data_IF_291375864227
#
_entry.id   IF_291375864227
#
_cell.length_a   1.000
_cell.length_b   1.000
_cell.length_c   1.000
_cell.angle_alpha   90.00
_cell.angle_beta   90.00
_cell.angle_gamma   90.00
#
_symmetry.space_group_name_H-M   'P 1'
#
loop_
_entity.id
_entity.type
_entity.pdbx_description
1 polymer ?
#
# COMPACT_ATOMS: atom_id res chain seq x y z
N UNK A 1 31.05 0.87 24.76
CA UNK A 1 29.92 0.11 24.75
C UNK A 1 28.85 0.62 23.86
N UNK A 2 28.35 2.40 24.53
CA UNK A 2 27.31 2.97 23.72
C UNK A 2 27.57 3.17 22.51
N UNK A 3 28.74 3.49 22.16
CA UNK A 3 28.61 3.98 20.46
C UNK A 3 28.77 3.02 19.29
N UNK A 4 28.91 1.82 19.74
CA UNK A 4 28.18 0.49 18.97
C UNK A 4 26.73 0.47 18.61
N UNK A 5 25.85 0.68 19.73
CA UNK A 5 24.76 0.22 19.78
C UNK A 5 24.02 1.56 18.51
N UNK A 6 24.46 2.57 19.10
CA UNK A 6 24.07 3.72 18.03
C UNK A 6 24.77 3.43 16.44
N UNK A 7 25.23 3.01 16.30
CA UNK A 7 25.91 2.71 15.09
C UNK A 7 24.55 1.70 14.37
N UNK A 8 24.15 0.72 15.32
CA UNK A 8 23.20 -0.29 14.58
C UNK A 8 22.05 -0.06 14.25
N UNK A 9 21.43 0.73 15.35
CA UNK A 9 20.46 1.52 15.19
C UNK A 9 20.31 2.74 13.78
N UNK A 10 21.51 2.94 13.74
CA UNK A 10 21.45 4.10 12.80
C UNK A 10 21.37 3.36 11.45
N UNK A 11 22.09 2.31 11.32
CA UNK A 11 22.07 1.76 10.19
C UNK A 11 20.55 0.45 9.47
N UNK A 12 20.28 -0.04 10.81
CA UNK A 12 18.77 -0.39 10.60
C UNK A 12 17.43 0.57 10.58
N UNK A 13 17.83 1.75 10.17
CA UNK A 13 17.05 2.87 10.33
C UNK A 13 16.93 3.18 8.63
N UNK A 14 18.47 3.24 8.27
CA UNK A 14 18.72 3.61 7.00
C UNK A 14 18.75 2.78 5.78
N UNK A 15 18.50 1.27 6.62
CA UNK A 15 18.13 0.41 5.52
C UNK A 15 16.66 0.42 5.04
N UNK A 16 16.49 0.33 6.62
CA UNK A 16 14.53 0.17 6.17
C UNK A 16 14.18 1.63 5.70
N UNK A 17 14.61 2.83 5.48
CA UNK A 17 14.27 3.86 4.53
C UNK A 17 14.84 3.91 3.42
N UNK A 18 16.04 3.20 3.15
CA UNK A 18 16.55 2.59 1.56
C UNK A 18 14.97 1.89 1.02
N UNK A 19 14.99 0.89 1.85
CA UNK A 19 13.62 -0.09 1.34
C UNK A 19 12.53 0.46 0.89
N UNK A 20 12.26 1.40 2.02
CA UNK A 20 10.93 2.11 1.63
C UNK A 20 11.02 2.74 0.77
N UNK A 21 12.08 3.90 0.06
CA UNK A 21 11.99 4.25 -0.88
C UNK A 21 12.61 3.50 -1.91
N UNK A 22 12.96 2.77 -2.14
CA UNK A 22 13.56 1.85 -3.05
C UNK A 22 12.00 1.10 -3.62
N UNK A 23 11.08 1.11 -2.97
CA UNK A 23 9.56 0.12 -2.88
C UNK A 23 8.39 1.36 -2.85
N UNK A 24 8.86 2.05 -2.75
CA UNK A 24 7.96 3.58 -2.84
C UNK A 24 8.71 4.71 -3.66
N UNK A 25 8.57 4.92 -4.47
CA UNK A 25 8.73 6.38 -5.09
C UNK A 25 8.12 7.15 -4.98
N UNK A 26 8.31 8.84 -5.98
CA UNK A 26 7.40 9.58 -5.54
C UNK A 26 6.36 9.28 -6.09
N UNK A 27 6.18 8.32 -7.26
CA UNK A 27 4.45 7.95 -7.99
C UNK A 27 4.00 7.10 -7.10
N UNK A 28 4.74 6.11 -6.68
CA UNK A 28 4.09 5.30 -5.36
C UNK A 28 3.84 5.57 -4.21
N UNK A 29 4.54 6.72 -3.66
CA UNK A 29 4.04 7.72 -2.70
C UNK A 29 2.42 8.02 -2.42
N UNK A 30 2.13 8.95 -3.73
CA UNK A 30 0.92 9.20 -4.11
C UNK A 30 -0.63 8.07 -4.44
N UNK A 31 0.19 6.97 -4.71
CA UNK A 31 -0.77 5.54 -4.87
C UNK A 31 -0.79 5.30 -3.13
N UNK A 32 -0.14 5.49 -2.93
CA UNK A 32 0.30 5.03 -0.55
C UNK A 32 -1.18 6.25 -0.22
N UNK A 33 -0.85 7.46 -0.48
CA UNK A 33 -2.18 8.36 -0.44
C UNK A 33 -3.05 8.21 -0.61
N UNK A 34 -3.19 7.98 -1.78
CA UNK A 34 -4.23 7.62 -2.58
C UNK A 34 -5.06 6.19 -2.29
N UNK A 35 -4.77 5.46 -1.75
CA UNK A 35 -5.61 4.02 -1.32
C UNK A 35 -5.83 4.52 0.63
N UNK A 36 -5.12 5.48 0.93
CA UNK A 36 -5.59 5.80 2.41
C UNK A 36 -6.34 6.60 2.32
N UNK A 37 -7.06 7.29 1.64
CA UNK A 37 -8.36 8.13 1.39
C UNK A 37 -9.50 7.21 0.43
N UNK A 38 -9.03 6.14 -0.10
CA UNK A 38 -10.43 5.18 -0.78
C UNK A 38 -10.44 4.01 0.54
N UNK A 39 -9.54 3.86 1.37
CA UNK A 39 -10.41 2.61 2.68
C UNK A 39 -10.43 3.78 3.93
N UNK A 40 -10.92 5.32 3.55
CA UNK A 40 -11.62 6.06 4.33
C UNK A 40 -13.20 5.97 4.73
N UNK A 41 -13.38 5.74 5.85
CA UNK A 41 -14.71 5.92 6.39
C UNK A 41 -15.39 6.93 6.34
N UNK A 42 -15.12 7.71 5.92
CA UNK A 42 -15.52 9.37 6.31
C UNK A 42 -16.31 9.74 4.83
N UNK A 43 -17.43 9.89 4.85
CA UNK A 43 -18.21 10.64 3.63
C UNK A 43 -18.87 8.80 2.99
N UNK A 44 -18.79 7.64 3.95
CA UNK A 44 -18.97 6.83 3.25
C UNK A 44 -18.13 5.87 2.30
N UNK A 45 -17.29 6.73 2.53
CA UNK A 45 -15.66 5.78 1.64
C UNK A 45 -16.04 6.64 0.00
N UNK A 46 -15.93 8.07 0.06
CA UNK A 46 -16.60 8.59 -1.17
C UNK A 46 -15.55 8.72 -1.83
N UNK A 47 -14.15 8.71 -1.68
CA UNK A 47 -12.84 8.86 -1.84
C UNK A 47 -12.54 7.30 -2.63
N UNK A 48 -13.63 6.07 -2.65
CA UNK A 48 -13.20 5.18 -2.69
C UNK A 48 -12.84 4.96 -4.19
N UNK A 49 -11.26 4.03 -5.01
CA UNK A 49 -11.36 4.27 -6.37
C UNK A 49 -10.71 2.54 -6.47
N UNK A 50 -11.78 1.23 -7.27
CA UNK A 50 -11.11 0.17 -6.81
C UNK A 50 -9.87 0.08 -7.86
N UNK A 51 -9.33 0.91 -8.88
CA UNK A 51 -8.33 1.24 -9.79
C UNK A 51 -6.81 1.43 -8.93
N UNK A 52 -7.32 2.41 -7.88
CA UNK A 52 -6.56 2.85 -7.06
C UNK A 52 -5.99 1.65 -6.28
N UNK A 53 -6.79 0.56 -5.98
CA UNK A 53 -6.39 -0.25 -5.25
C UNK A 53 -5.79 -1.79 -5.69
N UNK A 54 -6.25 -1.87 -6.50
CA UNK A 54 -5.79 -2.85 -7.95
C UNK A 54 -4.15 -2.19 -8.54
N UNK A 55 -3.98 -1.11 -8.90
CA UNK A 55 -2.88 -0.89 -9.01
C UNK A 55 -1.73 -0.92 -7.92
N UNK A 56 -1.86 -0.82 -6.56
CA UNK A 56 -1.17 -1.43 -5.67
C UNK A 56 -0.97 -3.20 -5.55
N UNK A 57 -2.00 -3.95 -6.22
CA UNK A 57 -1.59 -5.36 -5.62
C UNK A 57 -0.64 -6.09 -7.03
N UNK A 58 -1.10 -4.83 -7.87
CA UNK A 58 -0.10 -5.42 -9.46
C UNK A 58 1.57 -4.63 -8.91
N UNK A 59 2.03 -4.51 -8.18
CA UNK A 59 3.08 -3.82 -7.33
C UNK A 59 3.49 -5.06 -6.35
N UNK A 60 2.85 -6.15 -6.15
CA UNK A 60 2.59 -7.38 -5.35
C UNK A 60 2.80 -8.70 -6.29
N UNK A 61 3.51 -8.74 -7.67
CA UNK A 61 3.12 -10.40 -8.50
C UNK A 61 3.22 -11.01 -7.45
N UNK A 62 4.27 -11.74 -6.37
CA UNK A 62 4.72 -12.17 -5.76
C UNK A 62 3.16 -12.81 -5.25
N UNK A 63 2.66 -11.83 -4.54
CA UNK A 63 1.30 -12.45 -3.32
C UNK A 63 -0.29 -12.38 -4.85
N UNK A 64 -0.11 -11.36 -5.49
CA UNK A 64 -1.24 -11.14 -6.25
C UNK A 64 -0.83 -11.77 -7.70
N UNK A 65 -1.19 -13.30 -7.95
CA UNK A 65 -1.57 -13.80 -9.42
C UNK A 65 -2.46 -13.45 -10.28
N UNK A 66 -2.60 -13.62 -11.32
CA UNK A 66 -3.82 -12.88 -12.20
C UNK A 66 -5.13 -13.27 -11.93
N UNK A 67 -5.11 -14.62 -11.37
CA UNK A 67 -6.86 -15.19 -10.70
C UNK A 67 -7.01 -14.41 -9.55
N UNK A 68 -5.92 -14.15 -8.79
CA UNK A 68 -5.94 -13.25 -7.06
C UNK A 68 -6.53 -11.97 -7.48
N UNK A 69 -5.62 -11.09 -9.25
CA UNK A 69 -6.07 -9.97 -9.06
C UNK A 69 -7.85 -10.03 -9.78
N UNK A 70 -8.13 -10.96 -10.45
CA UNK A 70 -9.84 -11.18 -10.87
C UNK A 70 -10.70 -10.94 -9.56
N UNK A 71 -10.42 -12.23 -8.75
CA UNK A 71 -10.86 -12.41 -7.50
C UNK A 71 -10.87 -10.79 -6.57
N UNK A 72 -10.00 -10.37 -6.23
CA UNK A 72 -9.86 -8.76 -5.98
C UNK A 72 -10.69 -8.05 -5.90
N UNK A 73 -10.64 -7.81 -7.49
CA UNK A 73 -11.43 -6.76 -8.43
C UNK A 73 -13.02 -6.98 -7.96
N UNK A 74 -13.34 -8.24 -7.88
CA UNK A 74 -15.19 -8.63 -7.52
C UNK A 74 -15.31 -8.36 -5.93
N UNK A 75 -14.72 -8.82 -5.20
CA UNK A 75 -14.40 -8.79 -3.95
C UNK A 75 -14.71 -6.76 -3.52
N UNK A 76 -13.91 -6.17 -4.40
CA UNK A 76 -13.77 -4.80 -3.85
C UNK A 76 -15.22 -3.99 -4.69
N UNK A 77 -15.51 -4.89 -5.48
CA UNK A 77 -16.62 -4.30 -6.34
C UNK A 77 -18.29 -5.03 -5.30
N UNK A 78 -17.82 -6.09 -4.68
CA UNK A 78 -19.26 -6.34 -3.78
C UNK A 78 -19.01 -5.60 -2.42
N UNK A 79 -17.42 -5.57 -1.58
CA UNK A 79 -17.49 -4.22 -0.55
C UNK A 79 -18.16 -3.05 -0.93
N UNK A 80 -18.28 -2.04 -1.89
CA UNK A 80 -18.27 -0.91 -1.88
C UNK A 80 -19.89 -1.23 -2.31
N UNK A 81 -20.67 -2.21 -2.59
CA UNK A 81 -21.71 -1.94 -2.68
C UNK A 81 -22.78 -2.46 -1.11
N UNK A 82 -21.94 -3.18 -0.39
CA UNK A 82 -22.30 -3.77 0.63
C UNK A 82 -22.37 -2.55 2.18
N UNK A 83 -20.87 -1.62 1.81
CA UNK A 83 -20.30 -1.01 2.90
C UNK A 83 -21.08 0.57 2.45
N UNK A 84 -21.77 1.10 1.13
CA UNK A 84 -21.80 1.95 1.39
C UNK A 84 -23.48 2.66 1.16
#
# INVERSE_FOLDING_TARGET
MGQVICKCFAISYDWQLQELNDRFDEVNTDLLHGIASCLNPINSFSSFDIRKVMRMAELYPDDFDESNMSILENELASYIVDVK
#
